data_IF_551908558553
#
_entry.id   IF_551908558553
#
_cell.length_a   1.000
_cell.length_b   1.000
_cell.length_c   1.000
_cell.angle_alpha   90.00
_cell.angle_beta   90.00
_cell.angle_gamma   90.00
#
_symmetry.space_group_name_H-M   'P 1'
#
loop_
_entity.id
_entity.type
_entity.pdbx_description
1 polymer ?
#
# COMPACT_ATOMS: atom_id res chain seq x y z
N UNK A 1 -81.62 100.92 -5.70
CA UNK A 1 -80.16 101.10 -5.55
C UNK A 1 -79.48 99.94 -5.77
N UNK A 2 -79.18 99.49 -6.87
CA UNK A 2 -78.38 98.46 -7.02
C UNK A 2 -76.91 98.01 -6.64
N UNK A 3 -77.06 96.69 -6.06
CA UNK A 3 -75.67 96.07 -5.94
C UNK A 3 -75.18 94.95 -6.12
N UNK A 4 -75.07 94.43 -7.31
CA UNK A 4 -74.68 93.55 -7.97
C UNK A 4 -73.53 92.23 -7.73
N UNK A 5 -73.83 91.61 -7.32
CA UNK A 5 -72.91 90.32 -6.59
C UNK A 5 -72.71 89.05 -7.20
N UNK A 6 -71.62 89.24 -8.42
CA UNK A 6 -71.56 88.35 -9.49
C UNK A 6 -70.76 87.34 -8.57
N UNK A 7 -71.95 85.90 -8.25
CA UNK A 7 -70.84 84.20 -7.99
C UNK A 7 -70.11 83.81 -9.50
N UNK A 8 -69.05 83.99 -9.07
CA UNK A 8 -68.90 82.68 -9.70
C UNK A 8 -68.74 81.43 -9.77
N UNK A 9 -69.10 80.44 -10.67
CA UNK A 9 -69.23 79.05 -10.52
C UNK A 9 -68.25 77.92 -10.11
N UNK A 10 -68.12 77.48 -8.88
CA UNK A 10 -67.67 76.60 -8.85
C UNK A 10 -67.33 75.10 -9.79
N UNK A 11 -65.54 75.38 -10.01
CA UNK A 11 -65.19 74.40 -10.79
C UNK A 11 -65.64 72.78 -10.15
N UNK A 12 -65.99 71.80 -10.87
CA UNK A 12 -66.19 70.65 -10.61
C UNK A 12 -64.96 70.04 -11.09
N UNK A 13 -64.53 69.03 -10.10
CA UNK A 13 -63.15 68.48 -10.44
C UNK A 13 -63.69 67.42 -10.88
N UNK A 14 -63.24 66.95 -12.20
CA UNK A 14 -63.47 65.50 -12.55
C UNK A 14 -62.46 64.43 -11.99
N UNK A 15 -62.94 63.32 -11.66
CA UNK A 15 -62.78 62.62 -10.86
C UNK A 15 -61.70 61.47 -11.59
N UNK A 16 -60.16 62.05 -11.06
CA UNK A 16 -59.09 61.40 -11.82
C UNK A 16 -59.40 59.64 -11.78
N UNK A 17 -59.60 59.15 -12.81
CA UNK A 17 -59.67 57.23 -12.97
C UNK A 17 -58.13 57.38 -12.96
N UNK A 18 -57.92 56.66 -11.76
CA UNK A 18 -56.50 55.53 -11.32
C UNK A 18 -57.12 54.57 -12.31
N UNK A 19 -55.78 54.21 -13.11
CA UNK A 19 -55.95 53.43 -14.14
C UNK A 19 -56.01 51.99 -13.18
N UNK A 20 -56.94 51.19 -13.09
CA UNK A 20 -56.88 49.67 -12.31
C UNK A 20 -55.53 48.63 -13.37
N UNK A 21 -55.13 48.28 -12.36
CA UNK A 21 -53.85 47.35 -13.02
C UNK A 21 -54.65 46.23 -13.51
N UNK A 22 -54.88 46.22 -15.09
CA UNK A 22 -55.43 45.06 -15.12
C UNK A 22 -54.61 43.56 -15.15
N UNK A 23 -54.79 42.99 -14.78
CA UNK A 23 -54.20 41.86 -13.87
C UNK A 23 -54.91 40.92 -15.08
N UNK A 24 -53.37 40.90 -16.15
CA UNK A 24 -53.76 39.75 -17.23
C UNK A 24 -53.28 38.17 -16.78
N UNK A 25 -54.40 37.19 -16.11
CA UNK A 25 -54.67 36.13 -15.95
C UNK A 25 -54.16 35.37 -16.74
N UNK A 26 -52.42 35.27 -17.19
CA UNK A 26 -52.52 34.54 -18.67
C UNK A 26 -52.71 33.02 -17.75
N UNK A 27 -53.82 32.28 -18.64
CA UNK A 27 -53.62 31.17 -18.74
C UNK A 27 -52.83 29.79 -18.81
N UNK A 28 -52.18 29.57 -17.44
CA UNK A 28 -51.17 28.33 -17.72
C UNK A 28 -51.60 27.17 -19.20
N UNK A 29 -50.64 27.33 -19.83
CA UNK A 29 -51.06 26.62 -20.84
C UNK A 29 -50.85 24.95 -20.51
N UNK A 30 -51.65 24.11 -20.61
CA UNK A 30 -51.60 22.49 -20.36
C UNK A 30 -50.59 22.07 -20.65
N UNK A 31 -49.79 21.50 -19.10
CA UNK A 31 -48.43 20.79 -19.98
C UNK A 31 -49.19 19.35 -20.06
N UNK A 32 -49.05 19.18 -21.39
CA UNK A 32 -49.55 18.17 -22.37
C UNK A 32 -48.47 16.91 -21.34
N UNK A 33 -48.92 16.48 -20.39
CA UNK A 33 -48.12 15.59 -19.06
C UNK A 33 -47.48 14.31 -20.67
N UNK A 34 -48.57 13.72 -21.29
CA UNK A 34 -48.26 12.67 -22.23
C UNK A 34 -46.80 13.16 -23.68
N UNK A 35 -46.65 14.50 -23.53
CA UNK A 35 -45.76 14.60 -24.52
C UNK A 35 -44.49 14.78 -23.51
N UNK A 36 -44.67 15.44 -22.83
CA UNK A 36 -43.69 15.66 -21.33
C UNK A 36 -42.90 14.14 -21.07
N UNK A 37 -43.80 12.84 -20.76
CA UNK A 37 -43.45 11.40 -20.53
C UNK A 37 -42.96 11.03 -21.53
N UNK A 38 -43.29 11.17 -23.04
CA UNK A 38 -42.45 10.67 -24.16
C UNK A 38 -41.02 11.07 -24.59
N UNK A 39 -41.00 12.84 -24.32
CA UNK A 39 -39.52 12.92 -24.41
C UNK A 39 -38.86 12.57 -23.12
N UNK A 40 -39.11 12.46 -21.54
CA UNK A 40 -38.57 11.33 -20.74
C UNK A 40 -37.74 10.05 -21.10
N UNK A 41 -39.17 9.49 -21.96
CA UNK A 41 -38.96 8.14 -21.93
C UNK A 41 -37.85 7.71 -23.45
N UNK A 42 -37.97 9.14 -24.33
CA UNK A 42 -37.48 9.03 -25.10
C UNK A 42 -35.39 9.43 -24.97
N UNK A 43 -35.55 10.05 -24.00
CA UNK A 43 -34.14 10.44 -23.23
C UNK A 43 -33.60 9.46 -22.21
N UNK A 44 -34.01 8.35 -21.55
CA UNK A 44 -33.90 7.49 -21.15
C UNK A 44 -33.48 6.63 -21.84
N UNK A 45 -34.38 6.19 -22.92
CA UNK A 45 -34.07 5.42 -24.41
C UNK A 45 -32.60 5.51 -25.04
N UNK A 46 -32.75 6.58 -25.04
CA UNK A 46 -30.73 7.11 -25.80
C UNK A 46 -30.01 6.73 -25.07
N UNK A 47 -30.05 6.97 -23.72
CA UNK A 47 -29.02 6.88 -22.68
C UNK A 47 -29.04 5.16 -22.28
N UNK A 48 -29.65 5.13 -21.91
CA UNK A 48 -29.93 3.32 -22.28
C UNK A 48 -29.13 2.86 -23.45
N UNK A 49 -29.44 3.24 -24.70
CA UNK A 49 -28.76 2.56 -25.81
C UNK A 49 -27.15 2.75 -25.40
N UNK A 50 -27.07 4.22 -25.34
CA UNK A 50 -25.49 4.20 -25.21
C UNK A 50 -24.93 3.57 -24.22
N UNK A 51 -25.37 3.25 -22.88
CA UNK A 51 -24.74 2.76 -21.99
C UNK A 51 -24.29 1.25 -22.04
N UNK A 52 -25.41 0.99 -22.99
CA UNK A 52 -25.40 -0.72 -23.92
C UNK A 52 -24.52 -0.63 -24.67
N UNK A 53 -24.25 0.04 -25.71
CA UNK A 53 -23.50 -0.16 -26.48
C UNK A 53 -21.99 0.10 -25.82
N UNK A 54 -21.55 0.86 -24.87
CA UNK A 54 -20.44 1.06 -24.14
C UNK A 54 -20.35 -0.11 -23.62
N UNK A 55 -21.19 -1.02 -22.72
CA UNK A 55 -20.77 -2.31 -22.28
C UNK A 55 -20.53 -3.38 -23.36
N UNK A 56 -20.89 -2.95 -24.42
CA UNK A 56 -20.40 -3.92 -25.44
C UNK A 56 -18.69 -3.93 -25.76
N UNK A 57 -19.30 -2.53 -26.46
CA UNK A 57 -17.60 -1.76 -26.87
C UNK A 57 -16.27 -2.41 -25.97
N UNK A 58 -16.04 -1.74 -24.83
CA UNK A 58 -15.28 -1.83 -23.66
C UNK A 58 -15.22 -2.57 -23.08
N UNK A 59 -14.47 -3.63 -23.38
CA UNK A 59 -14.53 -5.40 -23.23
C UNK A 59 -12.75 -5.43 -22.99
N UNK A 60 -12.72 -6.23 -21.69
CA UNK A 60 -10.92 -6.57 -21.65
C UNK A 60 -10.93 -7.91 -22.83
N UNK A 61 -9.53 -7.15 -23.87
CA UNK A 61 -9.17 -8.21 -24.82
C UNK A 61 -7.49 -8.69 -24.28
N UNK A 62 -6.67 -7.42 -23.70
CA UNK A 62 -5.52 -7.64 -23.60
C UNK A 62 -5.25 -6.85 -21.91
N UNK A 63 -4.02 -7.71 -21.04
CA UNK A 63 -3.94 -7.03 -20.36
C UNK A 63 -2.22 -7.21 -20.16
N UNK A 64 -1.67 -5.53 -20.10
CA UNK A 64 -0.26 -5.22 -19.98
C UNK A 64 0.07 -5.28 -18.82
N UNK A 65 1.52 -6.30 -18.42
CA UNK A 65 2.11 -5.62 -16.60
C UNK A 65 3.56 -5.54 -16.98
N UNK A 66 3.61 -4.35 -16.33
CA UNK A 66 4.84 -4.00 -16.33
C UNK A 66 5.43 -3.57 -14.82
N UNK A 67 6.97 -3.95 -14.30
CA UNK A 67 7.53 -4.03 -13.13
C UNK A 67 8.02 -5.30 -12.09
N UNK A 68 7.77 -6.52 -13.13
CA UNK A 68 7.63 -7.90 -12.62
C UNK A 68 8.54 -8.76 -13.47
N UNK A 69 9.50 -9.35 -13.25
CA UNK A 69 10.43 -10.37 -14.26
C UNK A 69 9.76 -11.65 -13.69
N UNK A 70 9.46 -11.99 -12.10
CA UNK A 70 9.25 -12.94 -11.30
C UNK A 70 8.12 -13.97 -12.21
N UNK A 71 6.90 -12.84 -12.47
CA UNK A 71 5.38 -13.27 -13.01
C UNK A 71 5.39 -13.11 -14.80
N UNK A 72 4.80 -14.00 -15.29
CA UNK A 72 4.33 -13.95 -16.55
C UNK A 72 3.06 -13.31 -16.59
N UNK A 73 2.58 -12.32 -17.73
CA UNK A 73 1.70 -11.63 -17.62
C UNK A 73 0.22 -12.64 -17.79
N UNK A 74 0.23 -13.72 -17.85
CA UNK A 74 -1.00 -14.45 -17.70
C UNK A 74 -1.07 -14.76 -15.99
N UNK A 75 0.00 -15.28 -15.17
CA UNK A 75 0.04 -15.19 -14.11
C UNK A 75 -0.66 -13.51 -13.17
N UNK A 76 -0.10 -13.25 -13.47
CA UNK A 76 -0.57 -11.77 -12.80
C UNK A 76 -1.98 -11.35 -13.43
N UNK A 77 -2.73 -11.72 -14.62
CA UNK A 77 -4.19 -11.56 -14.98
C UNK A 77 -5.12 -12.90 -14.16
N UNK A 78 -4.52 -13.92 -13.97
CA UNK A 78 -4.92 -15.19 -13.15
C UNK A 78 -5.18 -14.28 -11.45
N UNK A 79 -4.33 -14.29 -11.68
CA UNK A 79 -4.19 -13.77 -9.43
C UNK A 79 -4.78 -12.31 -9.40
N UNK A 80 -5.09 -11.44 -10.64
CA UNK A 80 -5.91 -10.02 -10.94
C UNK A 80 -7.52 -10.41 -10.79
N UNK A 81 -7.91 -11.82 -11.26
CA UNK A 81 -9.31 -12.58 -11.85
C UNK A 81 -9.39 -11.59 -13.09
N UNK A 82 -9.23 -11.33 -13.81
CA UNK A 82 -9.41 -10.09 -14.87
C UNK A 82 -9.69 -11.80 -15.91
N UNK A 83 -10.82 -11.38 -16.44
CA UNK A 83 -11.59 -12.50 -17.36
C UNK A 83 -11.14 -11.73 -19.16
N UNK A 84 -11.10 -12.16 -19.97
CA UNK A 84 -11.67 -11.92 -20.98
C UNK A 84 -12.73 -11.40 -21.62
N UNK A 85 -13.33 -10.50 -22.26
CA UNK A 85 -14.53 -10.25 -21.91
C UNK A 85 -15.27 -9.55 -21.19
N UNK A 86 -14.38 -9.39 -19.83
CA UNK A 86 -15.20 -8.54 -18.69
C UNK A 86 -15.67 -7.22 -19.30
N UNK A 87 -16.38 -5.90 -19.20
CA UNK A 87 -16.53 -4.94 -19.01
C UNK A 87 -15.05 -4.14 -18.87
N UNK A 88 -14.43 -3.06 -18.92
CA UNK A 88 -13.48 -2.44 -18.49
C UNK A 88 -13.73 -1.48 -17.02
N UNK A 89 -15.23 -0.61 -17.73
CA UNK A 89 -15.53 0.27 -16.76
C UNK A 89 -16.26 -0.04 -15.81
N UNK A 90 -16.43 -1.47 -15.53
CA UNK A 90 -16.66 -2.45 -14.15
C UNK A 90 -15.69 -2.79 -13.41
N UNK A 91 -14.55 -2.45 -13.65
CA UNK A 91 -13.12 -3.61 -13.17
C UNK A 91 -13.06 -2.55 -11.84
N UNK A 92 -13.16 -3.56 -10.73
CA UNK A 92 -12.62 -2.81 -9.36
C UNK A 92 -11.10 -2.58 -9.23
N UNK A 93 -10.58 -1.45 -9.20
CA UNK A 93 -9.18 -1.64 -9.25
C UNK A 93 -8.40 -2.10 -7.70
N UNK A 94 -9.48 -1.41 -6.80
CA UNK A 94 -9.12 -2.11 -5.60
C UNK A 94 -8.93 -3.51 -5.01
N UNK A 95 -10.01 -4.32 -5.59
CA UNK A 95 -9.99 -5.51 -5.09
C UNK A 95 -9.38 -6.19 -6.38
N UNK A 96 -8.82 -5.49 -7.33
CA UNK A 96 -7.67 -5.98 -8.43
C UNK A 96 -6.64 -6.42 -7.59
N UNK A 97 -5.61 -5.12 -7.28
CA UNK A 97 -4.65 -5.08 -6.34
C UNK A 97 -4.27 -5.43 -5.25
N UNK A 98 -5.70 -5.77 -4.57
CA UNK A 98 -5.44 -6.96 -3.28
C UNK A 98 -5.59 -7.97 -3.58
N UNK A 99 -5.69 -8.54 -4.53
CA UNK A 99 -5.88 -10.00 -4.95
C UNK A 99 -4.38 -10.46 -5.54
N UNK A 100 -4.31 -9.32 -6.02
CA UNK A 100 -2.71 -9.46 -7.08
C UNK A 100 -1.80 -9.88 -5.64
N UNK A 101 -1.47 -8.92 -4.97
CA UNK A 101 -0.90 -8.68 -3.43
C UNK A 101 -1.23 -10.19 -2.30
N UNK A 102 -2.58 -10.67 -2.68
CA UNK A 102 -2.76 -12.01 -1.62
C UNK A 102 -1.98 -13.13 -2.64
N UNK A 103 -2.24 -13.18 -3.99
CA UNK A 103 -1.83 -14.50 -4.81
C UNK A 103 -0.23 -14.43 -5.24
N UNK A 104 0.32 -12.87 -5.56
CA UNK A 104 1.69 -13.19 -5.74
C UNK A 104 2.48 -13.03 -5.05
N UNK A 105 2.99 -13.39 -4.15
CA UNK A 105 3.70 -13.24 -2.56
C UNK A 105 5.04 -12.04 -3.26
N UNK A 106 5.70 -12.44 -3.90
CA UNK A 106 6.82 -11.75 -4.90
C UNK A 106 6.52 -9.79 -4.95
N UNK A 107 5.21 -9.93 -5.44
CA UNK A 107 4.83 -8.80 -5.81
C UNK A 107 4.59 -7.79 -4.33
N UNK A 108 5.57 -6.54 -3.69
CA UNK A 108 5.44 -5.87 -3.07
C UNK A 108 4.23 -4.66 -3.14
N UNK A 109 4.14 -4.31 -4.28
CA UNK A 109 3.35 -2.48 -4.51
C UNK A 109 2.37 -3.02 -5.59
N UNK A 110 1.16 -3.08 -6.40
CA UNK A 110 0.81 -2.72 -7.04
C UNK A 110 0.58 -0.70 -7.26
N UNK A 111 1.43 -0.48 -7.75
CA UNK A 111 1.76 1.01 -8.33
C UNK A 111 0.55 1.39 -9.04
N UNK A 112 -0.15 0.57 -9.76
CA UNK A 112 -1.09 1.19 -10.61
C UNK A 112 -1.78 0.46 -11.48
N UNK A 113 -3.43 0.99 -11.61
CA UNK A 113 -3.85 -0.02 -12.86
C UNK A 113 -4.44 0.89 -13.57
N UNK A 114 -4.70 0.80 -14.60
CA UNK A 114 -4.70 1.93 -16.04
C UNK A 114 -5.41 1.26 -16.99
N UNK A 115 -6.44 1.86 -17.55
CA UNK A 115 -7.36 1.22 -18.86
C UNK A 115 -6.95 2.19 -19.46
N UNK A 116 -6.66 1.39 -21.13
CA UNK A 116 -6.14 2.06 -21.93
C UNK A 116 -7.20 1.75 -22.78
N UNK A 117 -7.91 2.48 -23.67
CA UNK A 117 -9.60 2.18 -24.30
C UNK A 117 -8.94 2.00 -25.83
N UNK A 118 -9.65 0.97 -26.36
CA UNK A 118 -10.83 0.63 -26.45
C UNK A 118 -10.76 -1.02 -25.42
N UNK A 119 -9.58 -1.53 -25.19
CA UNK A 119 -9.83 -3.04 -24.46
C UNK A 119 -8.49 -3.28 -23.81
N UNK A 120 -8.17 -2.74 -23.63
CA UNK A 120 -6.57 -3.17 -22.63
C UNK A 120 -6.42 -2.37 -21.04
N UNK A 121 -6.10 -3.55 -20.30
CA UNK A 121 -5.68 -2.91 -18.61
C UNK A 121 -4.50 -3.12 -18.62
N UNK A 122 -4.08 -1.62 -18.32
CA UNK A 122 -2.17 -2.01 -17.81
C UNK A 122 -2.62 -2.40 -16.04
N UNK A 123 -1.21 -2.51 -15.97
CA UNK A 123 -1.23 -3.45 -14.10
C UNK A 123 0.39 -2.89 -14.32
N UNK A 124 0.49 -2.19 -13.33
CA UNK A 124 1.93 -1.60 -12.76
C UNK A 124 2.23 -2.30 -11.20
N UNK A 125 3.32 -3.02 -11.13
CA UNK A 125 3.57 -3.66 -10.42
C UNK A 125 5.13 -3.40 -9.68
N UNK A 126 5.52 -3.61 -8.53
CA UNK A 126 7.15 -3.43 -8.04
C UNK A 126 7.16 -5.02 -7.21
N UNK A 127 8.26 -5.44 -7.13
CA UNK A 127 8.56 -6.85 -6.93
C UNK A 127 9.35 -6.49 -5.53
N UNK A 128 9.37 -7.35 -5.35
CA UNK A 128 10.64 -7.69 -3.45
C UNK A 128 11.76 -7.70 -4.11
N UNK A 129 12.80 -7.06 -3.72
CA UNK A 129 14.12 -7.45 -4.45
C UNK A 129 14.86 -8.15 -3.69
N UNK A 130 14.53 -8.58 -2.39
CA UNK A 130 15.09 -8.69 -1.17
C UNK A 130 14.44 -9.65 -0.23
N UNK A 131 15.04 -10.79 -0.20
CA UNK A 131 13.96 -12.01 0.74
C UNK A 131 15.06 -12.28 1.91
N UNK A 132 14.42 -12.47 3.15
CA UNK A 132 14.93 -12.84 4.20
C UNK A 132 14.45 -14.50 4.70
N UNK A 133 15.24 -15.14 5.15
CA UNK A 133 15.15 -16.60 4.83
C UNK A 133 15.20 -16.75 6.79
N UNK A 134 13.87 -17.01 7.21
CA UNK A 134 13.64 -17.59 8.74
C UNK A 134 13.53 -18.97 8.78
N UNK A 135 13.41 -19.42 9.96
CA UNK A 135 12.59 -21.63 10.21
C UNK A 135 11.33 -21.13 10.51
N UNK A 136 10.84 -22.03 10.55
CA UNK A 136 9.62 -22.51 10.95
C UNK A 136 9.91 -23.24 12.22
N UNK A 137 9.01 -23.81 13.01
CA UNK A 137 8.79 -24.73 14.28
C UNK A 137 8.95 -26.18 13.75
N UNK A 138 9.04 -26.28 12.64
CA UNK A 138 9.35 -27.80 11.62
C UNK A 138 10.95 -27.73 11.33
N UNK A 139 11.60 -26.77 11.76
CA UNK A 139 13.30 -26.56 11.11
C UNK A 139 13.11 -25.96 9.57
N UNK A 140 12.07 -26.23 8.40
CA UNK A 140 11.84 -25.73 7.46
C UNK A 140 11.75 -23.74 6.96
N UNK A 141 12.79 -24.05 6.18
CA UNK A 141 12.97 -22.39 5.56
C UNK A 141 11.93 -22.04 4.93
N UNK A 142 11.66 -20.81 4.96
CA UNK A 142 10.49 -20.03 4.38
C UNK A 142 11.30 -18.45 4.23
N UNK A 143 11.13 -18.05 3.21
CA UNK A 143 11.34 -17.03 2.49
C UNK A 143 10.41 -15.93 3.16
N UNK A 144 10.81 -14.51 3.36
CA UNK A 144 9.99 -13.35 3.65
C UNK A 144 10.49 -12.57 3.75
N UNK A 145 9.33 -11.32 2.51
CA UNK A 145 9.73 -9.76 2.74
C UNK A 145 10.18 -9.01 4.03
N UNK A 146 10.71 -8.11 3.46
CA UNK A 146 10.92 -7.09 5.21
C UNK A 146 9.38 -6.47 5.41
N UNK A 147 8.83 -6.46 4.90
CA UNK A 147 7.25 -6.41 5.31
C UNK A 147 6.77 -7.39 6.08
N UNK A 148 7.22 -8.40 6.50
CA UNK A 148 7.11 -9.64 7.26
C UNK A 148 6.30 -10.50 6.27
N UNK A 149 5.90 -10.73 4.61
CA UNK A 149 4.88 -11.18 4.44
C UNK A 149 5.75 -12.29 3.99
N UNK A 150 4.83 -13.75 4.00
CA UNK A 150 5.64 -15.34 3.62
C UNK A 150 5.25 -15.05 2.21
N UNK A 151 6.96 -15.61 1.78
CA UNK A 151 7.03 -15.90 0.33
C UNK A 151 6.71 -17.42 -0.56
N UNK A 152 7.78 -17.39 -0.17
CA UNK A 152 8.06 -19.34 -0.11
C UNK A 152 8.68 -20.05 0.85
N UNK A 153 8.56 -21.53 0.76
CA UNK A 153 9.18 -22.43 1.02
C UNK A 153 10.40 -22.95 0.84
N UNK A 154 11.04 -23.12 1.01
CA UNK A 154 12.49 -23.14 0.45
C UNK A 154 13.83 -24.14 1.22
N UNK A 155 14.51 -24.73 0.27
CA UNK A 155 15.28 -25.61 0.94
C UNK A 155 16.72 -24.95 1.72
N UNK A 156 17.35 -24.80 2.52
CA UNK A 156 18.93 -24.71 3.34
C UNK A 156 20.03 -24.16 2.30
N UNK A 157 19.86 -24.20 1.07
CA UNK A 157 20.70 -23.94 0.05
C UNK A 157 20.28 -22.60 -0.30
N UNK A 158 19.24 -22.17 -0.54
CA UNK A 158 18.61 -20.82 -1.19
C UNK A 158 18.17 -20.40 0.20
N UNK A 159 18.02 -20.54 1.58
CA UNK A 159 18.16 -19.91 2.77
C UNK A 159 19.59 -19.76 2.71
N UNK A 160 20.57 -20.46 2.63
CA UNK A 160 21.53 -19.91 3.23
C UNK A 160 22.46 -18.80 1.93
N UNK A 161 21.68 -18.94 0.60
CA UNK A 161 22.15 -17.64 -0.02
C UNK A 161 21.40 -16.58 -0.49
N UNK A 162 20.03 -16.27 0.99
CA UNK A 162 19.90 -15.01 0.85
C UNK A 162 19.79 -14.96 2.39
N UNK A 163 19.61 -13.57 2.90
CA UNK A 163 19.86 -12.90 4.12
C UNK A 163 19.38 -13.35 5.79
N UNK A 164 19.77 -14.35 6.27
CA UNK A 164 18.98 -15.47 7.53
C UNK A 164 18.83 -15.00 8.59
N UNK A 165 17.70 -15.04 9.23
CA UNK A 165 17.24 -13.80 10.68
C UNK A 165 17.21 -15.39 11.52
N UNK A 166 18.31 -15.09 13.42
CA UNK A 166 18.44 -16.13 13.89
C UNK A 166 17.46 -15.52 14.79
N UNK A 167 17.45 -16.75 15.72
CA UNK A 167 16.53 -16.54 17.12
C UNK A 167 15.13 -16.45 17.30
N UNK A 168 14.40 -16.28 15.84
CA UNK A 168 12.98 -16.73 16.06
C UNK A 168 12.69 -17.51 15.12
N UNK A 169 11.71 -18.05 15.16
CA UNK A 169 10.68 -18.92 14.79
C UNK A 169 9.33 -18.55 14.26
N UNK A 170 9.33 -19.19 13.02
CA UNK A 170 7.64 -18.43 12.77
C UNK A 170 6.73 -19.61 12.52
N UNK A 171 5.34 -19.43 13.41
CA UNK A 171 4.06 -20.27 13.56
C UNK A 171 3.49 -20.83 12.49
N UNK A 172 3.66 -21.95 11.87
CA UNK A 172 2.92 -22.24 10.64
C UNK A 172 3.00 -21.51 9.50
N UNK A 173 3.93 -21.17 9.29
CA UNK A 173 3.51 -19.91 7.74
C UNK A 173 2.67 -20.86 6.61
N UNK A 174 1.98 -19.26 5.89
CA UNK A 174 1.47 -19.63 4.74
C UNK A 174 1.87 -18.51 3.73
N UNK A 175 2.14 -18.87 2.83
CA UNK A 175 2.60 -18.48 1.18
C UNK A 175 1.24 -16.86 1.27
N UNK A 176 1.53 -15.50 1.43
CA UNK A 176 1.29 -14.61 0.91
C UNK A 176 0.62 -14.13 2.59
N UNK A 177 0.37 -14.55 3.11
CA UNK A 177 0.02 -14.18 4.41
C UNK A 177 0.80 -13.65 5.36
N UNK A 178 0.91 -12.68 6.44
CA UNK A 178 1.91 -12.26 7.35
C UNK A 178 2.84 -13.04 8.17
N UNK A 179 4.12 -12.99 8.24
CA UNK A 179 4.52 -14.17 9.28
C UNK A 179 4.20 -13.35 10.62
N UNK A 180 4.23 -14.80 11.12
CA UNK A 180 3.61 -15.14 13.04
C UNK A 180 4.80 -15.69 13.39
N UNK A 181 5.55 -15.32 14.72
CA UNK A 181 6.29 -15.98 15.05
C UNK A 181 6.03 -16.57 16.49
N UNK A 182 6.39 -18.09 16.49
CA UNK A 182 6.24 -18.99 17.13
C UNK A 182 6.13 -18.15 18.93
N UNK A 183 5.29 -19.62 18.96
CA UNK A 183 4.67 -19.18 21.30
C UNK A 183 6.11 -20.08 21.65
N UNK A 184 6.49 -21.15 20.90
CA UNK A 184 7.40 -22.60 21.15
C UNK A 184 8.91 -21.99 22.03
N UNK A 185 8.98 -22.31 23.23
CA UNK A 185 10.29 -21.97 23.65
C UNK A 185 11.68 -22.62 23.10
N UNK A 186 12.69 -21.54 22.98
CA UNK A 186 13.89 -22.09 22.79
C UNK A 186 14.40 -22.48 23.86
N UNK A 187 15.03 -23.44 24.03
CA UNK A 187 15.68 -23.96 25.37
C UNK A 187 15.94 -23.05 25.68
N UNK A 188 15.89 -21.87 26.98
CA UNK A 188 16.67 -21.02 27.46
C UNK A 188 16.94 -22.18 28.96
N UNK A 189 18.03 -21.76 29.70
CA UNK A 189 18.72 -21.67 31.29
C UNK A 189 17.72 -22.07 31.46
N UNK A 190 17.39 -23.01 32.40
CA UNK A 190 16.56 -23.71 33.54
C UNK A 190 16.33 -22.53 34.75
N UNK A 191 17.29 -21.41 34.88
CA UNK A 191 18.13 -20.67 36.41
C UNK A 191 17.17 -19.27 35.66
N UNK A 192 16.90 -18.58 34.53
CA UNK A 192 16.42 -17.33 34.07
C UNK A 192 14.90 -17.13 34.74
N UNK A 193 14.26 -16.30 35.48
CA UNK A 193 12.80 -16.06 35.62
C UNK A 193 12.23 -15.49 34.22
N UNK A 194 11.28 -16.38 34.00
CA UNK A 194 10.80 -16.35 32.54
C UNK A 194 9.54 -15.19 32.53
N UNK A 195 9.76 -14.16 31.98
CA UNK A 195 8.84 -13.61 31.03
C UNK A 195 7.73 -14.18 30.14
N UNK A 196 6.17 -13.90 29.81
CA UNK A 196 5.93 -15.06 29.16
C UNK A 196 6.65 -14.59 27.54
N UNK A 197 6.78 -15.90 27.28
CA UNK A 197 8.19 -16.06 25.99
C UNK A 197 6.82 -15.81 24.50
N UNK A 198 5.91 -15.49 24.66
CA UNK A 198 5.00 -15.26 23.34
C UNK A 198 5.53 -13.79 22.74
N UNK A 199 6.44 -12.85 24.51
CA UNK A 199 6.50 -11.53 23.90
C UNK A 199 7.69 -11.28 23.10
N UNK A 200 8.34 -12.34 23.77
CA UNK A 200 9.84 -12.46 22.81
C UNK A 200 10.15 -12.54 21.65
N UNK A 201 9.01 -13.38 21.17
CA UNK A 201 9.68 -14.57 19.51
C UNK A 201 8.56 -13.14 18.97
N UNK A 202 7.68 -12.40 19.61
CA UNK A 202 7.02 -11.12 18.48
C UNK A 202 8.17 -10.33 18.41
N UNK A 203 8.72 -9.51 19.53
CA UNK A 203 9.54 -8.31 19.37
C UNK A 203 10.87 -8.92 19.00
N UNK A 204 11.32 -10.24 18.88
CA UNK A 204 12.53 -10.16 17.49
C UNK A 204 12.49 -10.75 16.57
N UNK A 205 10.88 -10.95 16.28
CA UNK A 205 10.27 -10.77 14.44
C UNK A 205 10.24 -9.32 14.50
N UNK A 206 9.24 -8.62 14.90
CA UNK A 206 9.60 -6.89 14.90
C UNK A 206 10.92 -6.46 14.65
N UNK A 207 11.73 -6.43 15.79
CA UNK A 207 13.57 -6.42 15.10
C UNK A 207 13.86 -6.64 14.26
N UNK A 208 13.72 -7.97 13.82
CA UNK A 208 14.46 -8.65 13.14
C UNK A 208 13.80 -7.98 11.22
N UNK A 209 12.01 -7.77 11.18
CA UNK A 209 11.77 -7.03 10.12
C UNK A 209 12.13 -5.72 9.77
N UNK A 210 12.13 -4.76 11.28
CA UNK A 210 12.56 -3.51 11.33
C UNK A 210 14.19 -3.22 10.66
N UNK A 211 15.07 -4.02 10.74
CA UNK A 211 16.27 -4.12 10.44
C UNK A 211 16.50 -4.45 9.23
N UNK A 212 15.26 -5.62 8.66
CA UNK A 212 15.62 -5.99 6.77
C UNK A 212 14.83 -4.49 6.33
N UNK A 213 13.96 -3.81 6.77
CA UNK A 213 12.92 -2.34 6.40
C UNK A 213 14.06 -1.49 5.94
N UNK A 214 15.03 -1.39 6.78
CA UNK A 214 16.36 -0.46 7.17
C UNK A 214 17.49 -0.75 6.13
N UNK A 215 18.05 -2.48 5.86
CA UNK A 215 18.80 -2.84 4.73
C UNK A 215 17.84 -2.01 3.49
N UNK A 216 16.88 -2.55 3.40
CA UNK A 216 16.45 -2.80 1.70
C UNK A 216 16.06 -0.91 1.32
N UNK A 217 15.85 0.04 3.05
CA UNK A 217 15.85 1.46 2.15
C UNK A 217 16.92 2.01 1.98
N UNK A 218 17.89 1.31 2.60
CA UNK A 218 19.28 2.28 2.11
C UNK A 218 20.14 1.71 0.86
N UNK A 219 19.84 0.49 0.33
CA UNK A 219 19.71 0.03 -1.13
C UNK A 219 21.09 -0.87 -1.44
N UNK A 220 21.65 -1.52 0.58
CA UNK A 220 22.57 -2.52 0.84
C UNK A 220 21.61 -3.97 0.88
N UNK A 221 21.39 -4.30 -0.82
CA UNK A 221 20.71 -5.05 -1.05
C UNK A 221 21.14 -6.66 -0.75
N UNK A 222 21.29 -7.36 -0.15
CA UNK A 222 22.17 -9.13 -0.11
C UNK A 222 23.42 -8.55 0.24
N UNK A 223 23.75 -7.77 1.37
CA UNK A 223 25.25 -7.32 1.80
C UNK A 223 25.36 -8.17 2.99
N UNK A 224 24.18 -8.59 3.67
CA UNK A 224 23.83 -8.91 5.18
C UNK A 224 24.25 -10.25 4.18
N UNK A 225 24.80 -11.12 5.79
CA UNK A 225 24.61 -13.03 5.59
C UNK A 225 23.43 -13.14 6.61
N UNK A 226 23.63 -12.67 7.64
CA UNK A 226 22.74 -12.93 8.94
C UNK A 226 22.85 -11.95 9.66
N UNK A 227 21.30 -12.04 10.34
CA UNK A 227 21.05 -10.86 11.43
C UNK A 227 20.32 -11.91 12.43
N UNK A 228 21.36 -11.90 13.31
CA UNK A 228 20.68 -12.83 15.21
C UNK A 228 20.20 -11.92 16.15
N UNK A 229 18.44 -12.12 16.26
CA UNK A 229 17.78 -11.52 17.27
C UNK A 229 17.61 -12.68 18.55
N UNK A 230 18.67 -13.62 18.44
CA UNK A 230 18.61 -14.43 20.12
C UNK A 230 18.13 -13.97 21.16
N UNK A 231 19.70 -12.67 21.17
CA UNK A 231 19.56 -11.90 22.32
C UNK A 231 19.00 -10.53 21.82
N UNK A 232 18.08 -10.31 22.60
CA UNK A 232 17.40 -9.18 22.22
C UNK A 232 18.09 -7.17 23.08
N UNK A 233 19.56 -7.86 23.97
CA UNK A 233 20.15 -6.72 24.42
C UNK A 233 21.19 -7.16 23.57
N UNK A 234 21.63 -7.70 22.99
CA UNK A 234 22.69 -7.97 21.77
C UNK A 234 22.83 -8.59 20.57
N UNK A 235 22.00 -7.61 20.05
CA UNK A 235 21.50 -8.34 18.48
C UNK A 235 22.84 -7.99 17.70
N UNK A 236 23.21 -8.83 16.70
CA UNK A 236 24.36 -8.97 15.83
C UNK A 236 24.05 -9.17 14.43
N UNK A 237 24.56 -8.20 13.48
CA UNK A 237 24.18 -8.62 12.08
C UNK A 237 25.49 -9.25 11.41
N UNK A 238 25.85 -9.81 9.95
CA UNK A 238 27.29 -10.00 9.81
C UNK A 238 26.86 -9.77 8.36
N UNK A 239 27.84 -8.67 7.80
CA UNK A 239 27.79 -8.37 6.48
C UNK A 239 29.20 -8.72 5.71
N UNK A 240 28.29 -9.56 5.20
CA UNK A 240 29.07 -11.07 3.97
C UNK A 240 30.16 -11.85 5.32
N UNK A 241 31.34 -11.97 5.01
CA UNK A 241 32.62 -12.32 5.99
C UNK A 241 33.17 -10.97 6.53
N UNK A 242 32.90 -9.79 5.87
CA UNK A 242 34.06 -8.74 6.50
C UNK A 242 33.68 -8.06 7.96
N UNK A 243 32.11 -8.06 7.91
CA UNK A 243 32.09 -7.21 9.37
C UNK A 243 30.83 -8.00 10.14
N UNK A 244 31.40 -7.97 11.41
CA UNK A 244 30.45 -7.84 12.45
C UNK A 244 30.24 -6.72 13.00
N UNK A 245 28.48 -6.79 13.13
CA UNK A 245 28.07 -4.97 13.08
C UNK A 245 27.36 -5.61 14.31
N UNK A 246 27.65 -4.82 15.56
CA UNK A 246 27.03 -4.68 16.81
C UNK A 246 25.94 -3.78 17.10
N UNK A 247 24.38 -4.37 17.09
CA UNK A 247 23.76 -2.92 17.48
C UNK A 247 23.28 -3.32 18.44
N UNK A 248 23.34 -3.68 19.51
CA UNK A 248 23.01 -3.78 20.99
C UNK A 248 21.51 -3.88 20.73
N UNK A 249 20.78 -3.57 22.00
CA UNK A 249 19.67 -3.24 22.14
C UNK A 249 18.58 -3.41 21.03
N UNK A 250 17.36 -3.72 21.06
CA UNK A 250 16.23 -3.06 20.16
C UNK A 250 16.14 -1.75 20.03
N UNK A 251 16.40 -0.60 20.92
CA UNK A 251 15.76 0.73 20.68
C UNK A 251 16.80 1.64 19.34
N UNK A 252 15.77 1.90 19.05
CA UNK A 252 16.89 3.01 17.97
C UNK A 252 17.52 2.09 16.77
N UNK A 253 16.91 1.26 16.75
CA UNK A 253 17.34 -0.04 15.54
C UNK A 253 17.50 0.79 14.00
N UNK A 254 16.25 1.28 13.53
CA UNK A 254 16.66 2.23 12.44
C UNK A 254 17.72 3.12 12.32
N UNK A 255 17.70 3.79 13.31
CA UNK A 255 19.38 4.84 13.25
C UNK A 255 20.33 3.62 13.39
N UNK A 256 20.75 2.64 13.95
CA UNK A 256 21.72 2.06 14.63
C UNK A 256 22.40 1.55 13.05
N UNK A 257 21.66 0.96 12.54
CA UNK A 257 21.73 0.09 11.18
C UNK A 257 21.68 0.90 9.85
N UNK A 258 21.30 2.29 9.94
CA UNK A 258 21.72 2.97 8.86
C UNK A 258 22.89 3.76 9.62
N UNK A 259 23.62 4.13 10.51
CA UNK A 259 25.20 4.64 11.19
C UNK A 259 25.72 3.88 10.24
N UNK A 260 25.55 2.45 11.03
CA UNK A 260 26.49 1.00 10.65
C UNK A 260 26.17 0.81 8.75
N UNK A 261 25.42 0.72 8.24
CA UNK A 261 25.69 0.94 6.94
C UNK A 261 26.29 2.43 5.83
N UNK A 262 25.91 3.21 6.43
CA UNK A 262 26.88 4.84 6.26
C UNK A 262 28.47 4.60 6.45
N UNK A 263 28.74 3.65 8.06
CA UNK A 263 30.01 3.21 8.11
C UNK A 263 30.90 2.14 6.86
N UNK A 264 29.63 1.33 6.70
CA UNK A 264 30.44 0.11 6.00
C UNK A 264 30.47 0.69 4.70
N UNK A 265 29.81 1.53 4.10
CA UNK A 265 30.00 2.33 2.78
C UNK A 265 31.23 3.18 2.67
N UNK A 266 31.49 3.80 3.80
CA UNK A 266 32.87 4.56 3.99
C UNK A 266 34.45 3.73 3.69
N UNK A 267 34.14 2.68 4.46
CA UNK A 267 35.13 1.62 4.88
C UNK A 267 35.82 0.62 3.40
N UNK A 268 37.16 0.64 3.10
CA UNK A 268 37.49 -0.03 1.95
C UNK A 268 37.42 -1.27 1.52
N UNK A 269 37.13 -1.82 0.56
CA UNK A 269 37.04 -3.14 0.00
C UNK A 269 37.67 -4.10 0.85
N UNK A 270 38.73 -3.76 1.23
CA UNK A 270 39.71 -4.88 2.07
C UNK A 270 40.05 -4.88 3.38
N UNK A 271 39.11 -4.07 4.08
CA UNK A 271 38.92 -3.70 5.77
C UNK A 271 38.07 -5.13 5.99
N UNK A 272 38.22 -4.97 7.24
CA UNK A 272 37.33 -6.47 7.72
C UNK A 272 37.56 -6.34 9.29
N UNK A 273 36.33 -6.24 9.80
CA UNK A 273 36.15 -6.17 11.39
C UNK A 273 35.20 -5.95 12.04
N UNK A 274 35.12 -5.45 13.48
CA UNK A 274 33.90 -5.24 14.06
C UNK A 274 33.58 -3.76 13.80
N UNK A 275 32.14 -3.40 13.85
CA UNK A 275 31.69 -2.35 13.61
C UNK A 275 30.57 -2.39 15.14
N UNK A 276 30.84 -1.49 15.77
CA UNK A 276 30.11 -1.37 17.40
C UNK A 276 29.10 0.01 17.06
N UNK A 277 27.76 -0.32 16.57
CA UNK A 277 26.72 0.65 16.30
C UNK A 277 25.68 0.84 17.36
N UNK A 278 26.18 -0.08 18.33
CA UNK A 278 24.79 -0.29 20.05
C UNK A 278 24.68 1.20 20.64
N UNK A 279 25.73 2.33 20.18
CA UNK A 279 25.22 3.79 21.06
C UNK A 279 25.62 3.16 22.04
N UNK A 280 26.38 2.29 23.19
CA UNK A 280 26.21 2.56 24.65
C UNK A 280 27.73 3.14 24.96
N UNK A 281 28.54 2.78 24.17
CA UNK A 281 29.60 3.43 25.00
C UNK A 281 30.04 4.60 23.89
N UNK A 282 29.63 4.78 22.84
CA UNK A 282 29.83 5.85 21.88
C UNK A 282 28.04 6.51 21.57
N UNK A 283 27.70 7.49 22.48
CA UNK A 283 26.11 7.46 21.64
C UNK A 283 26.58 8.68 19.83
N UNK A 284 25.33 7.60 19.17
CA UNK A 284 25.30 8.51 18.02
C UNK A 284 26.51 8.11 16.93
N UNK A 285 27.46 7.64 17.41
CA UNK A 285 28.47 7.03 17.01
C UNK A 285 29.22 5.64 16.85
N UNK A 286 29.64 5.36 15.12
CA UNK A 286 30.00 4.09 14.81
C UNK A 286 31.50 3.70 14.91
N UNK A 287 31.80 2.94 16.10
CA UNK A 287 33.71 2.47 16.03
C UNK A 287 33.61 1.36 15.58
N UNK A 288 34.76 1.20 14.55
CA UNK A 288 35.12 0.53 13.82
C UNK A 288 36.80 0.01 14.36
N UNK A 289 36.44 -1.27 14.78
CA UNK A 289 37.70 -2.01 15.04
C UNK A 289 38.44 -2.97 14.20
N UNK A 290 39.61 -3.41 13.50
CA UNK A 290 40.19 -3.98 12.04
C UNK A 290 40.23 -5.19 13.01
N UNK A 291 40.29 -5.84 12.22
CA UNK A 291 40.57 -7.74 12.09
C UNK A 291 42.29 -7.22 11.60
N UNK A 292 42.56 -7.37 13.10
CA UNK A 292 44.45 -7.66 12.81
C UNK A 292 44.43 -9.19 11.87
#
# INVERSE_FOLDING_TARGET
>A
MESNTNRRPARRRRPVNKPQDEIVYTDAKPVNVTHFLIRIATVIAIVMAIVFGMSIFFKVDKVEVAGTEKYTVAQVQEAAGIINGTNLLTLNKSQIASRILEKLPYIKKVTGIGIRLPDTVVIAVEETEVSYALQSEDASWWLVSCEGKVMEKVDASVAHSNTRILGVQLKAPKIGEGAVASEQQTPTDPNTPTAPITVYNRERLAAALQIAKEIEANGILGGFATVDVTDMGNIVAWYGQRFEVRLGDGEELAKKVFSAIQAINRLGQYESGMLDASFTTWPDEVYFKSAD
#
